data_IF_949446325530
#
_entry.id   IF_949446325530
#
_cell.length_a   1.000
_cell.length_b   1.000
_cell.length_c   1.000
_cell.angle_alpha   90.00
_cell.angle_beta   90.00
_cell.angle_gamma   90.00
#
_symmetry.space_group_name_H-M   'P 1'
#
loop_
_entity.id
_entity.type
_entity.pdbx_description
1 polymer ?
#
# COMPACT_ATOMS: atom_id res chain seq x y z
N UNK A 1 2.24 7.85 22.09
CA UNK A 1 1.43 8.35 20.64
C UNK A 1 3.21 8.62 19.91
N UNK A 2 3.80 9.74 20.17
CA UNK A 2 4.77 10.44 19.43
C UNK A 2 5.87 8.87 19.49
N UNK A 3 6.39 8.69 20.56
CA UNK A 3 7.24 7.79 20.57
C UNK A 3 7.16 6.13 19.62
N UNK A 4 5.39 6.04 19.53
CA UNK A 4 4.79 4.76 18.93
C UNK A 4 5.21 5.39 16.99
N UNK A 5 5.09 6.55 17.07
CA UNK A 5 5.26 7.25 15.15
C UNK A 5 6.61 6.62 14.99
N UNK A 6 7.67 7.60 16.23
CA UNK A 6 8.94 7.48 15.74
C UNK A 6 9.86 5.81 16.11
N UNK A 7 9.43 5.09 16.62
CA UNK A 7 9.41 3.43 16.53
C UNK A 7 9.01 2.88 14.98
N UNK A 8 7.81 3.39 14.85
CA UNK A 8 7.19 2.79 13.49
C UNK A 8 7.54 3.30 12.48
N UNK A 9 8.83 4.47 12.45
CA UNK A 9 9.65 4.59 11.36
C UNK A 9 10.73 4.49 11.36
N UNK A 10 11.29 3.68 12.10
CA UNK A 10 12.26 2.60 12.47
C UNK A 10 12.25 1.58 11.52
N UNK A 11 11.00 1.18 11.27
CA UNK A 11 10.85 -0.23 10.82
C UNK A 11 10.92 0.16 9.25
N UNK A 12 10.47 1.16 8.41
CA UNK A 12 10.19 1.20 7.43
C UNK A 12 11.60 1.44 6.63
N UNK A 13 12.49 0.47 7.69
CA UNK A 13 13.85 0.63 6.57
C UNK A 13 14.43 -0.36 5.59
N UNK A 14 13.46 -1.17 5.11
CA UNK A 14 13.24 -2.05 4.06
C UNK A 14 13.41 -1.20 2.65
N UNK A 15 14.42 -1.37 1.92
CA UNK A 15 13.87 -0.55 0.26
C UNK A 15 13.95 0.49 0.67
N UNK A 16 12.89 1.59 -0.18
CA UNK A 16 12.89 2.85 0.64
C UNK A 16 11.50 3.46 0.75
N UNK A 17 10.94 2.76 1.52
CA UNK A 17 9.75 2.69 2.54
C UNK A 17 9.89 4.36 3.26
N UNK A 18 11.26 4.14 3.85
CA UNK A 18 10.99 5.24 5.19
C UNK A 18 11.08 6.76 4.25
N UNK A 19 11.93 6.05 3.17
CA UNK A 19 12.33 7.58 2.26
C UNK A 19 10.49 8.22 1.75
N UNK A 20 10.08 7.35 1.12
CA UNK A 20 8.77 7.72 0.50
C UNK A 20 8.10 8.33 1.37
N UNK A 21 7.89 7.48 2.91
CA UNK A 21 7.21 8.45 3.65
C UNK A 21 7.77 9.43 4.47
N UNK A 22 8.94 9.53 4.45
CA UNK A 22 10.31 10.70 5.57
C UNK A 22 9.89 11.53 4.67
N UNK A 23 9.90 12.18 2.99
CA UNK A 23 9.96 12.67 1.66
C UNK A 23 8.73 13.43 2.02
N UNK A 24 7.15 12.30 1.91
CA UNK A 24 5.86 13.04 1.59
C UNK A 24 5.32 13.47 2.56
N UNK A 25 5.66 12.69 3.83
CA UNK A 25 4.43 13.56 4.95
C UNK A 25 5.45 14.34 5.62
N UNK A 26 4.44 15.02 5.92
CA UNK A 26 5.44 16.13 6.59
C UNK A 26 4.36 16.77 7.87
N UNK A 27 2.88 16.26 7.78
CA UNK A 27 2.33 16.11 9.12
C UNK A 27 1.00 15.12 8.92
N UNK A 28 1.07 14.12 10.54
CA UNK A 28 0.61 13.43 10.73
C UNK A 28 -0.42 13.42 11.43
N UNK A 29 -1.53 13.16 11.34
CA UNK A 29 -2.42 13.80 12.02
C UNK A 29 -3.33 12.25 13.04
N UNK A 30 -3.22 12.10 14.28
CA UNK A 30 -3.65 10.85 14.63
C UNK A 30 -5.29 11.04 14.63
N UNK A 31 -6.11 9.76 14.49
CA UNK A 31 -7.34 10.14 14.64
C UNK A 31 -7.78 8.91 15.75
N UNK A 32 -8.76 8.57 16.21
CA UNK A 32 -9.36 7.43 16.46
C UNK A 32 -10.48 6.34 15.73
N UNK A 33 -9.92 5.23 16.43
CA UNK A 33 -9.94 3.82 15.64
C UNK A 33 -11.39 3.66 16.32
N UNK A 34 -12.59 3.31 15.33
CA UNK A 34 -14.25 2.81 15.98
C UNK A 34 -14.15 1.60 17.16
N UNK A 35 -12.70 1.18 17.29
CA UNK A 35 -12.71 -0.03 18.38
C UNK A 35 -11.34 -1.00 18.34
N UNK A 36 -10.85 -1.60 19.32
CA UNK A 36 -9.71 -2.83 19.06
C UNK A 36 -9.80 -3.08 17.70
N UNK A 37 -8.79 -3.55 17.16
CA UNK A 37 -8.39 -4.14 16.58
C UNK A 37 -9.02 -3.65 14.93
N UNK A 38 -9.50 -2.55 14.57
CA UNK A 38 -9.53 -2.01 13.70
C UNK A 38 -8.55 -0.54 13.72
N UNK A 39 -7.69 -0.64 12.28
CA UNK A 39 -7.03 0.91 11.60
C UNK A 39 -8.07 1.63 11.15
N UNK A 40 -7.88 2.60 11.07
CA UNK A 40 -8.04 3.60 9.89
C UNK A 40 -7.40 4.66 9.82
N UNK A 41 -7.14 5.15 7.88
CA UNK A 41 -6.58 5.79 7.90
C UNK A 41 -6.65 6.43 6.24
N UNK A 42 -6.65 7.71 6.54
CA UNK A 42 -6.86 8.15 4.91
C UNK A 42 -5.87 9.45 4.76
N UNK A 43 -5.53 9.78 3.74
CA UNK A 43 -5.04 10.89 3.23
C UNK A 43 -6.51 11.85 2.27
N UNK A 44 -6.02 13.19 2.20
CA UNK A 44 -7.06 13.92 1.56
C UNK A 44 -6.29 14.75 0.44
N UNK A 45 -6.63 14.79 -0.92
CA UNK A 45 -5.73 15.37 -1.97
C UNK A 45 -5.41 16.48 -1.84
N UNK A 46 -6.18 17.46 -0.97
CA UNK A 46 -6.76 18.65 -1.03
C UNK A 46 -5.67 19.26 -0.05
N UNK A 47 -5.65 18.46 0.89
CA UNK A 47 -4.43 18.95 2.28
C UNK A 47 -2.99 18.37 1.56
N UNK A 48 -2.23 18.82 1.06
CA UNK A 48 -0.71 18.36 0.63
C UNK A 48 0.15 18.16 1.91
N UNK A 49 -0.03 17.31 2.04
CA UNK A 49 1.53 16.30 2.83
C UNK A 49 0.95 15.82 4.05
N UNK A 50 -0.21 15.66 4.27
CA UNK A 50 -0.53 15.51 5.57
C UNK A 50 -1.35 14.31 5.22
N UNK A 51 -1.38 13.19 6.46
CA UNK A 51 -1.80 11.98 6.14
C UNK A 51 -2.61 11.62 8.09
N UNK A 52 -3.85 11.19 7.89
CA UNK A 52 -4.54 10.83 9.40
C UNK A 52 -4.32 9.50 9.25
N UNK A 53 -3.78 8.83 10.62
CA UNK A 53 -3.66 7.63 11.00
C UNK A 53 -4.28 7.12 12.54
N UNK A 54 -4.93 6.32 12.93
CA UNK A 54 -5.16 5.71 14.42
C UNK A 54 -3.59 4.51 14.57
N UNK A 55 -3.44 4.81 15.92
CA UNK A 55 -2.33 4.15 16.36
C UNK A 55 -2.93 3.06 17.35
N UNK A 56 -2.22 1.44 16.78
CA UNK A 56 -3.11 0.64 17.59
C UNK A 56 -1.86 0.15 18.70
N UNK A 57 -1.80 0.91 19.98
CA UNK A 57 -1.53 0.98 20.75
C UNK A 57 -1.51 -0.24 21.65
N UNK A 58 0.16 -1.35 21.68
CA UNK A 58 -0.27 -2.48 22.37
C UNK A 58 -1.67 -3.37 22.00
N UNK A 59 -1.96 -3.56 20.81
CA UNK A 59 -1.67 -4.17 19.89
C UNK A 59 -0.47 -5.46 19.22
N UNK A 60 -1.52 -6.55 18.82
CA UNK A 60 -0.56 -7.73 18.12
C UNK A 60 -0.51 -6.65 16.94
N UNK A 61 1.21 -6.98 16.62
CA UNK A 61 1.79 -6.53 15.12
C UNK A 61 1.45 -4.87 15.19
N UNK A 62 0.99 -3.96 16.30
CA UNK A 62 0.90 -2.85 16.24
C UNK A 62 1.82 -1.92 15.27
N UNK A 63 3.24 -2.08 15.22
CA UNK A 63 3.61 -1.54 14.65
C UNK A 63 4.02 -1.95 13.23
N UNK A 64 3.96 -2.93 12.96
CA UNK A 64 3.80 -3.51 11.62
C UNK A 64 2.29 -2.60 10.77
N UNK A 65 1.47 -3.02 11.36
CA UNK A 65 0.07 -2.17 10.83
C UNK A 65 -0.01 -0.57 11.08
N UNK A 66 0.77 -0.30 11.68
CA UNK A 66 1.02 1.13 11.78
C UNK A 66 1.98 1.61 10.99
N UNK A 67 3.16 0.97 10.50
CA UNK A 67 3.77 1.00 9.32
C UNK A 67 3.25 0.83 8.10
N UNK A 68 2.45 -0.48 7.63
CA UNK A 68 1.76 -0.46 6.68
C UNK A 68 0.76 0.80 6.37
N UNK A 69 -0.01 1.22 7.60
CA UNK A 69 -0.69 2.56 7.19
C UNK A 69 -0.09 3.83 6.62
N UNK A 70 1.13 3.77 7.06
CA UNK A 70 2.11 5.37 6.88
C UNK A 70 2.46 5.12 5.68
N UNK A 71 2.56 4.01 5.16
CA UNK A 71 3.40 3.81 3.64
C UNK A 71 2.29 3.84 2.84
N UNK A 72 0.72 3.16 2.95
CA UNK A 72 -0.27 3.33 2.66
C UNK A 72 -0.96 4.60 2.17
N UNK A 73 -0.79 5.55 3.03
CA UNK A 73 -1.39 7.04 2.85
C UNK A 73 -0.22 8.22 1.96
N UNK A 74 1.15 7.37 2.31
CA UNK A 74 2.27 8.51 1.58
C UNK A 74 2.48 7.83 -0.11
N UNK A 75 1.79 6.63 -0.25
CA UNK A 75 1.87 6.25 -1.45
C UNK A 75 0.62 6.58 -2.41
N UNK A 76 -0.74 6.85 -1.46
CA UNK A 76 -1.69 7.91 -1.87
C UNK A 76 -1.29 9.45 -2.71
N UNK A 77 -0.64 9.72 -1.48
CA UNK A 77 -0.46 11.34 -1.69
C UNK A 77 0.74 11.41 -3.34
N UNK A 78 1.70 10.08 -2.82
CA UNK A 78 2.63 9.95 -4.16
C UNK A 78 1.83 10.07 -5.50
N UNK A 79 0.98 8.82 -5.71
CA UNK A 79 0.55 9.07 -6.97
C UNK A 79 -0.69 9.67 -7.29
N UNK A 80 -1.31 10.39 -6.34
CA UNK A 80 -1.70 12.21 -6.46
C UNK A 80 -0.73 13.27 -7.18
N UNK A 81 -0.24 13.59 -6.84
CA UNK A 81 0.96 14.67 -6.77
C UNK A 81 1.48 13.81 -8.56
N UNK A 82 1.59 12.48 -8.94
CA UNK A 82 2.05 12.18 -10.23
C UNK A 82 0.84 12.48 -11.23
N UNK A 83 -0.61 12.34 -10.68
CA UNK A 83 -1.37 12.88 -11.91
C UNK A 83 -1.77 14.12 -11.85
N UNK A 84 -1.40 14.95 -10.87
CA UNK A 84 -1.11 16.00 -11.55
C UNK A 84 -0.61 16.65 -12.93
N UNK A 85 0.64 15.51 -13.53
CA UNK A 85 1.36 15.92 -14.39
C UNK A 85 0.94 15.37 -15.67
N UNK A 86 0.58 13.81 -14.79
CA UNK A 86 0.96 12.54 -15.57
C UNK A 86 -0.60 12.23 -15.80
N UNK A 87 -2.27 12.47 -16.24
CA UNK A 87 -3.49 11.80 -16.17
C UNK A 87 -3.18 10.28 -16.21
N UNK A 88 -3.78 9.40 -15.03
CA UNK A 88 -4.22 8.05 -15.22
C UNK A 88 -5.23 7.49 -15.98
N UNK A 89 -6.47 8.20 -15.40
CA UNK A 89 -7.76 7.84 -15.81
C UNK A 89 -8.01 8.84 -16.71
N UNK A 90 -8.74 8.49 -17.74
CA UNK A 90 -9.85 9.53 -18.83
C UNK A 90 -11.00 9.49 -18.57
N UNK A 91 -11.71 8.93 -17.86
CA UNK A 91 -12.85 9.03 -17.57
C UNK A 91 -13.14 9.25 -15.70
N UNK A 92 -13.36 10.12 -15.86
CA UNK A 92 -13.30 10.16 -13.79
C UNK A 92 -14.81 9.53 -13.11
N UNK A 93 -15.85 9.22 -14.14
CA UNK A 93 -16.85 8.65 -13.73
C UNK A 93 -17.12 7.21 -13.95
N UNK A 94 -16.02 6.97 -14.52
CA UNK A 94 -15.83 5.25 -14.54
C UNK A 94 -15.79 4.75 -13.36
N UNK A 95 -16.27 3.47 -13.15
CA UNK A 95 -16.83 2.62 -11.89
C UNK A 95 -15.98 1.33 -12.09
N UNK A 96 -15.23 0.59 -11.39
CA UNK A 96 -15.31 -0.84 -10.87
C UNK A 96 -15.60 -1.69 -9.78
N UNK A 97 -15.14 -2.76 -9.48
CA UNK A 97 -15.77 -3.78 -7.90
C UNK A 97 -13.99 -3.44 -6.85
N UNK A 98 -14.16 -2.61 -5.98
CA UNK A 98 -12.43 -3.02 -5.20
C UNK A 98 -12.55 -3.74 -4.32
N UNK A 99 -12.21 -5.04 -4.21
CA UNK A 99 -11.74 -6.27 -3.33
C UNK A 99 -11.99 -5.91 -1.39
N UNK A 100 -10.41 -4.47 -1.79
CA UNK A 100 -10.68 -3.90 -0.57
C UNK A 100 -11.74 -3.02 0.53
N UNK A 101 -11.92 -2.54 -0.16
CA UNK A 101 -13.30 -2.45 0.21
C UNK A 101 -15.16 -2.60 -0.17
N UNK A 102 -14.92 -3.87 -0.65
CA UNK A 102 -16.12 -4.41 -1.28
C UNK A 102 -17.37 -3.35 -1.66
N UNK A 103 -17.13 -2.63 -2.41
CA UNK A 103 -18.14 -1.69 -2.96
C UNK A 103 -17.42 -1.36 -4.46
N UNK A 104 -18.40 -0.55 -5.17
CA UNK A 104 -18.21 0.22 -6.39
C UNK A 104 -17.24 1.38 -5.95
N UNK A 105 -16.15 1.92 -6.52
CA UNK A 105 -15.57 2.86 -6.46
C UNK A 105 -15.07 3.20 -8.09
N UNK A 106 -14.44 4.63 -7.64
CA UNK A 106 -14.24 5.17 -9.22
C UNK A 106 -12.91 4.62 -9.67
N UNK A 107 -12.80 4.30 -10.78
CA UNK A 107 -11.46 3.69 -11.62
C UNK A 107 -10.04 4.26 -10.77
N UNK A 108 -9.69 5.29 -11.04
CA UNK A 108 -8.66 6.47 -9.81
C UNK A 108 -8.37 5.61 -9.26
N UNK A 109 -9.31 5.23 -8.21
CA UNK A 109 -9.27 4.52 -6.53
C UNK A 109 -8.98 3.35 -6.98
N UNK A 110 -9.33 2.41 -7.48
CA UNK A 110 -8.85 1.24 -7.87
C UNK A 110 -7.33 0.95 -8.45
N UNK A 111 -6.80 2.22 -9.35
CA UNK A 111 -6.18 1.90 -9.56
C UNK A 111 -4.41 2.34 -8.47
N UNK A 112 -5.32 3.17 -7.73
CA UNK A 112 -4.49 3.97 -6.35
C UNK A 112 -5.17 2.31 -5.33
N UNK A 113 -5.45 2.37 -5.05
CA UNK A 113 -5.20 0.74 -4.48
C UNK A 113 -4.35 -0.35 -5.15
N UNK A 114 -4.37 -0.29 -6.43
CA UNK A 114 -3.27 -1.61 -7.33
C UNK A 114 -1.59 -0.84 -6.98
N UNK A 115 -1.45 0.06 -7.05
CA UNK A 115 -0.52 1.01 -6.80
C UNK A 115 0.54 0.82 -5.12
N UNK A 116 -0.43 0.84 -4.61
CA UNK A 116 -0.03 1.14 -3.12
C UNK A 116 -0.08 -0.44 -2.75
N UNK A 117 -1.07 -1.47 -2.93
CA UNK A 117 -1.14 -2.98 -2.05
C UNK A 117 0.15 -3.27 -3.43
N UNK A 118 0.63 -3.47 -4.23
CA UNK A 118 1.72 -3.75 -5.22
C UNK A 118 3.06 -3.42 -4.35
N UNK A 119 3.04 -2.09 -4.02
CA UNK A 119 4.41 -1.44 -3.46
C UNK A 119 4.63 -2.11 -1.83
N UNK A 120 3.26 -2.66 -1.60
CA UNK A 120 3.49 -2.86 0.00
C UNK A 120 3.97 -4.04 0.06
N UNK A 121 3.03 -5.23 -0.75
CA UNK A 121 4.20 -6.55 -0.95
C UNK A 121 5.53 -6.89 -1.27
N UNK A 122 5.98 -5.64 -1.86
CA UNK A 122 7.24 -5.52 -2.57
C UNK A 122 8.01 -5.08 -0.88
N UNK A 123 7.76 -4.34 -0.17
CA UNK A 123 8.25 -4.26 1.42
C UNK A 123 7.87 -4.85 2.01
N UNK A 124 6.90 -5.84 2.38
CA UNK A 124 6.75 -7.10 2.99
C UNK A 124 7.78 -8.10 2.55
N UNK A 125 7.65 -8.26 1.45
CA UNK A 125 9.07 -9.22 1.16
C UNK A 125 10.62 -8.79 1.46
N UNK A 126 10.50 -8.02 1.46
CA UNK A 126 12.16 -7.32 1.79
C UNK A 126 12.32 -7.33 3.01
N UNK A 127 11.31 -6.98 3.85
CA UNK A 127 11.13 -7.59 5.07
C UNK A 127 11.09 -9.21 5.65
N UNK A 128 10.44 -9.77 5.06
CA UNK A 128 10.60 -11.20 5.43
C UNK A 128 12.14 -11.77 5.18
N UNK A 129 12.56 -11.02 4.03
CA UNK A 129 13.92 -11.10 3.51
C UNK A 129 14.94 -10.71 4.50
N UNK A 130 14.49 -9.75 5.17
CA UNK A 130 15.96 -9.12 6.14
C UNK A 130 16.01 -10.83 7.77
N UNK A 131 16.97 -10.84 8.00
CA UNK A 131 17.50 -10.85 9.18
C UNK A 131 17.10 -11.05 10.72
N UNK A 132 17.06 -9.52 10.49
CA UNK A 132 16.72 -9.23 11.98
C UNK A 132 14.75 -9.44 12.12
N UNK A 133 14.13 -10.01 11.53
CA UNK A 133 12.77 -10.34 10.94
C UNK A 133 12.76 -11.39 12.14
N UNK A 134 11.65 -11.31 13.46
CA UNK A 134 11.05 -12.29 14.54
C UNK A 134 10.40 -13.38 13.28
N UNK A 135 10.35 -14.43 14.41
CA UNK A 135 9.04 -15.77 13.77
C UNK A 135 7.58 -15.19 13.83
N UNK A 136 7.41 -14.54 14.97
CA UNK A 136 6.41 -13.66 15.19
C UNK A 136 6.01 -12.94 13.91
N UNK A 137 6.51 -11.46 13.61
CA UNK A 137 6.21 -11.23 12.55
C UNK A 137 5.90 -11.82 11.32
N UNK A 138 7.02 -12.70 10.67
CA UNK A 138 7.10 -13.47 9.61
C UNK A 138 5.60 -14.32 9.76
N UNK A 139 5.05 -14.43 10.86
CA UNK A 139 3.96 -15.15 10.49
C UNK A 139 2.76 -14.02 10.19
N UNK A 140 2.52 -12.81 10.27
CA UNK A 140 1.77 -11.93 9.85
C UNK A 140 2.42 -11.37 8.27
N UNK A 141 3.82 -11.39 8.19
CA UNK A 141 4.38 -10.81 6.22
C UNK A 141 3.66 -12.07 6.23
N UNK A 142 3.76 -13.19 5.93
CA UNK A 142 3.06 -14.22 5.28
C UNK A 142 1.19 -14.28 4.81
N UNK A 143 0.88 -14.27 6.00
CA UNK A 143 -0.60 -14.12 6.15
C UNK A 143 -1.09 -12.79 5.36
N UNK A 144 -0.25 -11.35 5.18
CA UNK A 144 -0.95 -10.05 4.79
C UNK A 144 -0.22 -10.40 3.45
N UNK A 145 0.74 -10.88 3.16
CA UNK A 145 0.91 -11.21 1.26
C UNK A 145 -0.01 -12.04 0.89
N UNK A 146 -0.62 -13.04 1.48
CA UNK A 146 -1.45 -13.68 0.84
C UNK A 146 -2.43 -12.68 0.42
N UNK A 147 -3.02 -12.28 1.13
CA UNK A 147 -4.36 -11.81 1.40
C UNK A 147 -3.95 -10.45 0.26
N UNK A 148 -2.96 -9.61 -0.24
CA UNK A 148 -2.64 -8.85 -0.93
C UNK A 148 -2.47 -9.92 -2.47
N UNK A 149 -2.22 -10.42 -2.23
CA UNK A 149 -2.17 -11.50 -3.53
C UNK A 149 -3.49 -11.70 -4.24
N UNK A 150 -4.15 -11.96 -3.43
CA UNK A 150 -5.82 -12.27 -3.26
C UNK A 150 -6.48 -10.65 -4.08
N UNK A 151 -6.65 -10.03 -3.24
CA UNK A 151 -7.29 -8.89 -3.57
C UNK A 151 -6.48 -7.89 -5.26
N UNK A 152 -5.30 -8.50 -5.26
CA UNK A 152 -4.93 -7.91 -6.61
C UNK A 152 -5.15 -8.46 -7.44
N UNK A 153 -5.47 -9.87 -7.90
CA UNK A 153 -5.93 -11.14 -8.70
C UNK A 153 -7.22 -10.17 -8.68
N UNK A 154 -8.14 -10.23 -7.90
CA UNK A 154 -9.49 -9.78 -7.85
C UNK A 154 -9.17 -8.19 -8.91
N UNK A 155 -8.47 -7.22 -8.76
CA UNK A 155 -8.64 -6.24 -9.50
C UNK A 155 -7.53 -6.91 -11.25
N UNK A 156 -7.46 -7.49 -11.67
CA UNK A 156 -6.12 -8.07 -12.33
C UNK A 156 -6.94 -7.39 -14.17
N UNK A 157 -8.45 -7.07 -14.29
CA UNK A 157 -8.76 -6.46 -15.63
C UNK A 157 -8.79 -5.53 -15.50
N UNK A 158 -8.65 -4.52 -14.53
CA UNK A 158 -7.93 -3.16 -14.50
C UNK A 158 -7.12 -2.81 -15.51
N UNK A 159 -5.82 -3.39 -16.23
CA UNK A 159 -5.34 -2.95 -17.01
C UNK A 159 -5.78 -3.05 -18.55
N UNK A 160 -6.52 -3.96 -18.93
CA UNK A 160 -7.88 -3.78 -19.64
C UNK A 160 -8.87 -2.68 -19.62
N UNK A 161 -8.93 -1.93 -18.52
CA UNK A 161 -10.21 -0.85 -18.47
C UNK A 161 -9.87 0.72 -19.91
N UNK A 162 -11.26 0.44 -20.51
CA UNK A 162 -10.65 1.45 -21.61
C UNK A 162 -10.56 2.97 -21.08
N UNK A 163 -10.87 2.92 -19.86
CA UNK A 163 -11.25 4.38 -19.45
C UNK A 163 -9.80 4.47 -18.81
N UNK A 164 -8.47 3.98 -18.89
CA UNK A 164 -7.54 4.47 -18.50
C UNK A 164 -6.72 5.17 -19.76
N UNK A 165 -5.71 6.03 -19.04
CA UNK A 165 -4.92 6.48 -20.38
C UNK A 165 -3.69 5.30 -20.94
N UNK A 166 -2.94 5.88 -22.25
CA UNK A 166 -1.98 5.13 -22.09
C UNK A 166 -1.06 4.97 -21.15
N UNK A 167 -0.85 5.86 -20.03
CA UNK A 167 0.43 5.64 -19.44
C UNK A 167 -0.49 5.29 -17.95
N UNK A 168 -1.67 5.37 -17.46
CA UNK A 168 -2.65 4.10 -16.71
C UNK A 168 -2.32 2.78 -17.22
N UNK A 169 -2.91 2.40 -18.18
CA UNK A 169 -2.82 1.38 -18.86
C UNK A 169 -1.31 0.44 -17.97
N UNK A 170 -0.09 1.38 -19.09
CA UNK A 170 1.18 0.63 -18.61
C UNK A 170 1.35 0.73 -17.30
N UNK A 171 1.08 1.48 -16.49
CA UNK A 171 1.46 1.17 -15.18
C UNK A 171 0.49 -0.22 -14.52
N UNK A 172 -0.69 -0.15 -14.68
CA UNK A 172 -1.26 -0.87 -14.19
C UNK A 172 -0.87 -2.48 -15.01
N UNK A 173 -0.77 -2.81 -15.77
CA UNK A 173 0.56 -4.15 -16.67
C UNK A 173 0.95 -4.59 -15.69
N UNK A 174 2.12 -3.20 -15.81
CA UNK A 174 3.54 -3.38 -15.02
C UNK A 174 3.49 -3.55 -13.68
N UNK A 175 2.36 -3.53 -13.02
CA UNK A 175 2.31 -3.74 -11.07
C UNK A 175 1.37 -4.81 -11.51
N UNK A 176 1.18 -5.30 -12.25
CA UNK A 176 0.08 -6.87 -12.36
C UNK A 176 1.16 -7.97 -12.77
N UNK A 177 2.07 -7.45 -14.24
CA UNK A 177 3.04 -8.25 -14.26
C UNK A 177 4.28 -8.52 -13.39
N UNK A 178 4.67 -7.60 -12.19
CA UNK A 178 5.31 -7.62 -11.54
C UNK A 178 5.37 -8.48 -10.18
N UNK A 179 4.00 -8.33 -10.11
CA UNK A 179 3.51 -9.22 -9.06
C UNK A 179 3.10 -10.51 -9.72
N UNK A 180 3.14 -11.44 -10.22
CA UNK A 180 3.42 -12.65 -10.48
C UNK A 180 4.82 -12.87 -10.50
N UNK A 181 5.93 -12.30 -10.66
CA UNK A 181 7.07 -12.52 -10.77
C UNK A 181 8.12 -12.70 -9.69
N UNK A 182 7.03 -11.64 -8.26
CA UNK A 182 7.58 -12.10 -7.17
C UNK A 182 6.67 -13.39 -6.28
N UNK A 183 5.26 -13.68 -7.00
CA UNK A 183 4.68 -14.55 -6.37
C UNK A 183 4.94 -16.07 -6.93
N UNK A 184 6.10 -16.14 -8.43
CA UNK A 184 6.63 -17.57 -8.82
C UNK A 184 7.48 -18.47 -7.11
N UNK A 185 7.38 -19.23 -6.66
CA UNK A 185 8.92 -19.99 -6.12
C UNK A 185 9.80 -19.91 -6.54
N UNK A 186 10.87 -19.23 -6.14
CA UNK A 186 12.01 -19.71 -6.64
C UNK A 186 12.66 -20.43 -6.53
N UNK A 187 12.98 -21.59 -7.88
CA UNK A 187 13.34 -23.03 -7.97
C UNK A 187 14.60 -22.17 -8.51
N UNK A 188 15.44 -21.71 -7.73
CA UNK A 188 17.13 -21.83 -8.27
C UNK A 188 17.83 -20.88 -7.11
N UNK A 189 18.33 -22.18 -5.82
CA UNK A 189 19.73 -21.61 -5.84
C UNK A 189 20.10 -22.89 -5.05
N UNK A 190 20.18 -24.36 -4.94
CA UNK A 190 21.00 -25.32 -4.50
C UNK A 190 21.72 -25.72 -5.73
N UNK A 191 22.99 -25.32 -6.21
CA UNK A 191 23.59 -26.40 -6.84
C UNK A 191 25.07 -26.04 -6.48
#
# INVERSE_FOLDING_TARGET
MRAAIDTTLTQLTAGDAGGTVTHLVRAIHVIEAPGPGYDISHSEPSIPFSIFVSVPVGERHGTLRLAESLLHEALHLQLTLLERHVPMVLDTAATGYSPWQQSQRPLSGLLHGLYVFAAIDQWLALLDAAPSTSSEDRIYLTRRRAEIAEEIADVATLADAPSLTPTGHHLASWLLTSQERTGAPSHQAAR
#
